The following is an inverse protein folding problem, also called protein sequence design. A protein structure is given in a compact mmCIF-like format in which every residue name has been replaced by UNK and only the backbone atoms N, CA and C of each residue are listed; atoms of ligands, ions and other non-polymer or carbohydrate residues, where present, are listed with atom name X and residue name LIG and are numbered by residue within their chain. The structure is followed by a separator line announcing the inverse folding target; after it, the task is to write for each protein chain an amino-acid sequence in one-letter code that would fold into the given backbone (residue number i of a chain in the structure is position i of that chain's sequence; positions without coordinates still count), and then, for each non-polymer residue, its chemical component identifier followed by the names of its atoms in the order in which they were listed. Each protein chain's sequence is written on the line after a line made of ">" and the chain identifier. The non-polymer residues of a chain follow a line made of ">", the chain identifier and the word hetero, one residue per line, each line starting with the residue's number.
data_IF_568864340042
#
_entry.id   IF_568864340042
#
_cell.length_a   1.000
_cell.length_b   1.000
_cell.length_c   1.000
_cell.angle_alpha   90.00
_cell.angle_beta   90.00
_cell.angle_gamma   90.00
#
_symmetry.space_group_name_H-M   'P 1'
#
loop_
_entity.id
_entity.type
_entity.pdbx_description
1 polymer ?
#
# COMPACT_ATOMS: atom_id res chain seq x y z
N UNK A 1 2.23 6.25 35.50
CA UNK A 1 0.50 6.32 35.17
C UNK A 1 0.21 7.45 34.44
N UNK A 2 0.11 7.42 33.43
CA UNK A 2 0.13 8.28 32.41
C UNK A 2 -1.10 9.19 32.72
N UNK A 3 -0.63 10.57 33.61
CA UNK A 3 -1.76 11.76 33.70
C UNK A 3 -2.56 12.24 32.61
N UNK A 4 -3.95 11.93 33.27
CA UNK A 4 -5.09 12.79 31.97
C UNK A 4 -5.06 13.91 31.95
N UNK A 5 -4.85 14.79 30.93
CA UNK A 5 -5.45 15.81 30.42
C UNK A 5 -4.99 15.72 28.84
N UNK A 6 -6.15 15.89 28.24
CA UNK A 6 -6.58 16.31 26.68
C UNK A 6 -6.13 14.97 25.32
N UNK A 7 -6.01 14.03 25.53
CA UNK A 7 -6.04 12.97 24.05
C UNK A 7 -7.41 12.86 24.22
N UNK A 8 -7.79 13.35 23.00
CA UNK A 8 -9.30 12.62 22.13
C UNK A 8 -9.94 11.31 22.57
N UNK A 9 -8.81 10.47 22.96
CA UNK A 9 -8.94 8.82 22.65
C UNK A 9 -8.60 8.57 24.24
N UNK A 10 -9.84 7.22 24.55
CA UNK A 10 -9.62 6.63 25.90
C UNK A 10 -8.41 5.51 25.88
N UNK A 11 -7.65 5.44 26.39
CA UNK A 11 -6.83 4.23 26.59
C UNK A 11 -7.20 3.19 27.07
N UNK A 12 -8.50 2.82 27.99
CA UNK A 12 -8.76 1.76 28.45
C UNK A 12 -10.03 1.22 27.08
N UNK A 13 -10.60 2.09 26.39
CA UNK A 13 -11.12 1.85 25.22
C UNK A 13 -10.29 1.26 24.40
N UNK A 14 -9.36 1.73 23.95
CA UNK A 14 -8.46 1.50 22.94
C UNK A 14 -7.80 -0.54 22.65
N UNK A 15 -7.31 -0.16 24.30
CA UNK A 15 -6.53 -1.54 24.57
C UNK A 15 -7.80 -2.80 24.76
N UNK A 16 -9.26 -2.80 24.62
CA UNK A 16 -10.27 -3.20 24.52
C UNK A 16 -10.49 -4.12 23.26
N UNK A 17 -9.67 -3.06 22.22
CA UNK A 17 -10.22 -3.47 20.77
C UNK A 17 -9.63 -4.71 20.47
N UNK A 18 -10.89 -5.47 19.55
CA UNK A 18 -10.71 -6.95 18.98
C UNK A 18 -10.05 -6.89 17.85
N UNK A 19 -10.75 -5.95 16.47
CA UNK A 19 -10.37 -5.79 15.25
C UNK A 19 -9.91 -4.63 15.10
N UNK A 20 -8.97 -4.22 13.78
CA UNK A 20 -8.00 -3.03 13.45
C UNK A 20 -9.25 -1.83 13.35
N UNK A 21 -10.72 -2.60 13.01
CA UNK A 21 -11.51 -1.02 12.71
C UNK A 21 -11.77 -0.81 14.05
N UNK A 22 -11.89 -1.51 15.16
CA UNK A 22 -12.38 -0.93 16.39
C UNK A 22 -10.98 -0.25 17.00
N UNK A 23 -10.27 -0.49 16.69
CA UNK A 23 -8.60 -0.23 16.78
C UNK A 23 -9.24 1.16 16.34
N UNK A 24 -9.24 1.65 15.12
CA UNK A 24 -9.09 2.92 14.28
C UNK A 24 -10.26 3.31 14.66
N UNK A 25 -11.39 3.46 15.34
CA UNK A 25 -12.51 3.84 15.61
C UNK A 25 -11.97 4.54 17.12
N UNK A 26 -11.35 3.66 17.90
CA UNK A 26 -11.24 4.34 19.57
C UNK A 26 -10.25 4.87 19.30
N UNK A 27 -9.11 4.45 18.66
CA UNK A 27 -7.79 5.72 18.35
C UNK A 27 -7.55 6.43 17.27
N UNK A 28 -7.35 5.61 16.12
CA UNK A 28 -6.87 6.37 15.06
C UNK A 28 -7.67 7.42 14.42
N UNK A 29 -9.01 7.65 14.49
CA UNK A 29 -9.69 8.42 13.91
C UNK A 29 -9.54 9.41 14.83
N UNK A 30 -9.46 9.23 15.77
CA UNK A 30 -9.09 10.44 17.04
C UNK A 30 -7.68 11.39 16.74
N UNK A 31 -6.83 10.59 16.69
CA UNK A 31 -5.53 11.04 16.83
C UNK A 31 -5.76 11.85 15.43
N UNK A 32 -5.96 11.32 14.35
CA UNK A 32 -5.88 12.07 13.10
C UNK A 32 -7.11 13.13 13.12
N UNK A 33 -7.99 13.42 13.54
CA UNK A 33 -9.18 13.72 13.82
C UNK A 33 -9.86 13.69 11.90
N UNK A 34 -10.61 11.98 11.81
CA UNK A 34 -11.62 12.23 11.41
C UNK A 34 -12.65 11.83 11.68
N UNK A 35 -13.79 12.35 11.48
CA UNK A 35 -15.35 12.53 11.51
C UNK A 35 -15.64 10.95 11.95
N UNK A 36 -15.07 10.18 11.00
CA UNK A 36 -15.54 8.68 11.60
C UNK A 36 -14.75 7.57 10.47
N UNK A 37 -14.57 5.97 10.97
CA UNK A 37 -13.71 5.07 10.15
C UNK A 37 -13.85 4.91 8.71
N UNK A 38 -15.02 4.93 8.49
CA UNK A 38 -15.62 5.39 6.66
C UNK A 38 -14.82 6.39 6.31
N UNK A 39 -14.94 7.70 6.65
CA UNK A 39 -14.36 8.89 6.42
C UNK A 39 -12.73 8.75 7.00
N UNK A 40 -12.10 7.93 7.41
CA UNK A 40 -10.63 7.58 7.17
C UNK A 40 -10.28 6.64 6.02
N UNK A 41 -10.73 5.88 5.82
CA UNK A 41 -10.91 4.64 4.83
C UNK A 41 -11.23 4.97 3.69
N UNK A 42 -11.99 5.89 3.42
CA UNK A 42 -12.39 6.16 2.11
C UNK A 42 -10.81 7.26 1.50
N UNK A 43 -10.86 8.33 3.16
CA UNK A 43 -9.77 8.93 2.72
C UNK A 43 -8.20 8.53 2.21
N UNK A 44 -8.16 7.30 3.11
CA UNK A 44 -6.78 6.52 2.75
C UNK A 44 -6.79 5.38 1.79
N UNK A 45 -8.17 4.97 1.14
CA UNK A 45 -7.69 4.41 0.23
C UNK A 45 -7.66 4.92 -1.11
N UNK A 46 -6.87 4.37 -2.21
CA UNK A 46 -6.71 4.70 -3.02
C UNK A 46 -7.43 4.43 -4.75
N UNK A 47 -8.31 3.40 -4.23
CA UNK A 47 -10.00 2.90 -5.58
C UNK A 47 -9.89 3.84 -6.72
N UNK A 48 -10.19 4.98 -5.70
CA UNK A 48 -11.22 6.04 -6.43
C UNK A 48 -10.08 7.10 -6.62
N UNK A 49 -9.03 7.08 -6.60
CA UNK A 49 -7.81 8.19 -6.70
C UNK A 49 -6.79 7.86 -7.97
N UNK A 50 -7.04 6.43 -8.44
CA UNK A 50 -6.23 6.31 -9.34
C UNK A 50 -5.61 7.23 -10.53
N UNK A 51 -6.45 7.91 -11.02
CA UNK A 51 -6.66 9.21 -11.80
C UNK A 51 -5.70 10.23 -11.47
N UNK A 52 -5.60 10.55 -9.99
CA UNK A 52 -4.54 11.34 -9.36
C UNK A 52 -2.99 11.32 -9.67
N UNK A 53 -2.60 9.55 -10.46
CA UNK A 53 -1.22 9.33 -10.74
C UNK A 53 -0.69 9.98 -11.29
N UNK A 54 0.02 10.64 -11.33
CA UNK A 54 0.69 11.68 -12.75
C UNK A 54 2.02 11.77 -13.15
N UNK A 55 2.73 10.44 -12.22
CA UNK A 55 4.21 9.73 -12.56
C UNK A 55 3.87 8.07 -12.60
N UNK A 56 4.74 7.42 -13.66
CA UNK A 56 5.18 6.63 -13.92
C UNK A 56 5.37 5.81 -12.35
N UNK A 57 4.07 5.23 -12.24
CA UNK A 57 3.57 3.84 -11.23
C UNK A 57 3.99 2.42 -11.47
N UNK A 58 4.46 2.03 -10.82
CA UNK A 58 4.52 0.42 -10.64
C UNK A 58 4.47 -0.48 -9.42
N UNK A 59 2.76 -0.80 -9.07
CA UNK A 59 2.34 -1.96 -7.94
C UNK A 59 2.59 -2.68 -8.09
N UNK A 60 3.42 -3.62 -6.89
CA UNK A 60 3.45 -4.90 -6.92
C UNK A 60 2.86 -5.32 -5.82
N UNK A 61 2.24 -6.66 -6.22
CA UNK A 61 1.03 -7.75 -5.28
C UNK A 61 1.29 -8.74 -5.36
N UNK A 62 0.69 -9.66 -4.61
CA UNK A 62 0.65 -11.40 -4.45
C UNK A 62 -0.72 -11.59 -4.82
N UNK A 63 -1.10 -12.63 -5.33
CA UNK A 63 -2.39 -13.06 -5.38
C UNK A 63 -2.95 -13.94 -3.82
N UNK A 64 -1.68 -14.19 -2.75
CA UNK A 64 -1.53 -15.24 -1.87
C UNK A 64 -1.19 -14.11 -0.80
N UNK A 65 -1.44 -12.81 -0.84
CA UNK A 65 -1.38 -11.55 0.10
C UNK A 65 -2.70 -12.28 1.37
N UNK A 66 -2.04 -12.52 2.59
CA UNK A 66 -3.37 -12.53 3.64
C UNK A 66 -4.33 -10.90 3.80
N UNK A 67 -3.35 -9.84 3.60
CA UNK A 67 -4.08 -8.80 3.96
C UNK A 67 -4.77 -7.93 2.81
N UNK A 68 -3.80 -7.72 1.42
CA UNK A 68 -4.43 -7.32 0.67
C UNK A 68 -5.10 -8.33 -0.76
N UNK A 69 -5.97 -8.65 -0.44
CA UNK A 69 -6.88 -9.49 -0.94
C UNK A 69 -6.51 -8.97 -2.56
N UNK A 70 -6.64 -9.97 -3.68
CA UNK A 70 -6.42 -10.34 -5.20
C UNK A 70 -8.16 -9.21 -5.78
N UNK A 71 -8.65 -10.05 -4.90
CA UNK A 71 -10.35 -9.36 -5.11
C UNK A 71 -10.39 -7.90 -5.35
N UNK A 72 -9.59 -7.23 -4.03
CA UNK A 72 -9.85 -6.22 -3.81
C UNK A 72 -8.75 -4.91 -4.71
N UNK A 73 -7.74 -6.11 -5.37
CA UNK A 73 -7.04 -4.79 -6.63
C UNK A 73 -7.90 -4.14 -7.40
N UNK A 74 -7.62 -2.69 -7.92
CA UNK A 74 -8.16 -2.00 -8.64
C UNK A 74 -7.73 -2.28 -9.92
N UNK A 75 -7.78 -3.78 -10.83
CA UNK A 75 -7.17 -4.04 -12.05
C UNK A 75 -8.03 -3.53 -13.13
N UNK A 76 -9.34 -3.67 -12.70
CA UNK A 76 -9.99 -2.42 -14.29
C UNK A 76 -10.23 -1.22 -13.91
N UNK A 77 -9.44 -0.27 -12.72
CA UNK A 77 -9.83 0.93 -13.21
C UNK A 77 -8.67 1.05 -13.61
N UNK A 78 -7.42 0.02 -13.14
CA UNK A 78 -5.96 0.73 -13.19
C UNK A 78 -5.82 0.23 -15.24
N UNK A 79 -5.92 -0.38 -15.43
CA UNK A 79 -6.30 -0.48 -17.01
C UNK A 79 -6.56 0.71 -17.50
N UNK A 80 -7.41 1.82 -17.06
CA UNK A 80 -7.12 2.87 -17.73
C UNK A 80 -6.25 4.45 -17.57
N UNK A 81 -5.50 4.14 -17.05
CA UNK A 81 -4.62 4.42 -16.73
C UNK A 81 -3.23 4.74 -16.82
N UNK A 82 -2.66 5.52 -18.11
CA UNK A 82 -1.02 5.03 -18.79
C UNK A 82 -0.22 4.80 -17.70
N UNK A 83 -0.30 5.58 -17.00
CA UNK A 83 1.20 6.07 -15.85
C UNK A 83 1.32 4.99 -14.61
N UNK A 84 -0.01 3.59 -14.66
CA UNK A 84 0.22 3.17 -13.97
C UNK A 84 0.22 1.74 -14.09
N UNK A 85 1.15 0.57 -13.67
CA UNK A 85 1.20 -0.44 -14.12
C UNK A 85 0.74 -1.98 -12.32
N UNK A 86 -0.23 -2.37 -12.36
CA UNK A 86 -0.36 -3.25 -11.10
C UNK A 86 0.44 -4.56 -12.43
N UNK A 87 1.32 -4.95 -11.20
CA UNK A 87 1.96 -6.34 -11.58
C UNK A 87 1.26 -7.44 -10.13
N UNK A 88 0.83 -8.58 -10.52
CA UNK A 88 0.30 -9.49 -9.80
C UNK A 88 0.96 -10.77 -9.95
N UNK A 89 1.53 -11.03 -8.95
CA UNK A 89 2.31 -12.37 -8.71
C UNK A 89 1.62 -13.43 -8.39
N UNK A 90 1.68 -14.78 -8.51
CA UNK A 90 0.57 -15.99 -7.77
C UNK A 90 1.26 -15.91 -6.56
N UNK A 91 2.51 -15.62 -5.73
CA UNK A 91 2.86 -16.13 -4.96
C UNK A 91 3.74 -14.88 -4.27
N UNK A 92 4.08 -14.58 -3.48
CA UNK A 92 4.97 -13.54 -2.23
C UNK A 92 4.32 -12.99 -0.69
N UNK A 93 2.94 -13.77 -0.80
CA UNK A 93 2.45 -13.22 0.67
C UNK A 93 2.49 -11.48 0.64
N UNK A 94 2.78 -11.07 1.91
CA UNK A 94 2.80 -9.74 1.82
C UNK A 94 3.81 -8.60 1.91
N UNK A 95 5.10 -9.32 1.63
CA UNK A 95 6.32 -8.91 1.74
C UNK A 95 7.65 -9.77 1.13
N UNK A 96 7.37 -10.91 0.60
CA UNK A 96 8.10 -12.13 0.56
C UNK A 96 8.43 -12.18 -1.02
N UNK A 97 8.87 -11.40 -1.87
CA UNK A 97 8.62 -11.64 -3.30
C UNK A 97 10.06 -12.02 -4.01
N UNK A 98 10.67 -13.33 -2.75
CA UNK A 98 11.77 -13.82 -3.30
C UNK A 98 11.36 -15.31 -4.32
N UNK A 99 13.06 -15.63 -4.26
CA UNK A 99 13.15 -16.24 -5.55
C UNK A 99 14.17 -17.40 -5.38
N UNK A 100 13.45 -18.51 -6.06
CA UNK A 100 14.51 -19.99 -5.42
C UNK A 100 14.15 -20.68 -4.64
N UNK A 101 14.61 -21.87 -4.40
CA UNK A 101 15.08 -23.09 -3.32
C UNK A 101 15.41 -22.46 -2.40
N UNK A 102 16.37 -21.66 -2.07
CA UNK A 102 16.80 -21.09 -0.75
C UNK A 102 17.01 -19.97 -0.69
N UNK A 103 15.98 -19.12 0.24
CA UNK A 103 15.38 -17.67 -0.17
C UNK A 103 16.77 -16.58 0.35
N UNK A 104 17.88 -17.58 0.96
CA UNK A 104 19.09 -16.73 1.51
C UNK A 104 20.18 -16.75 0.69
N UNK A 105 20.24 -17.79 -0.43
CA UNK A 105 21.25 -18.02 -1.44
C UNK A 105 21.79 -17.22 -2.64
N UNK A 106 20.27 -15.93 -2.72
CA UNK A 106 20.52 -15.31 -3.77
C UNK A 106 20.41 -14.14 -3.51
N UNK A 107 21.44 -13.43 -3.73
CA UNK A 107 21.34 -11.54 -3.37
C UNK A 107 20.56 -10.76 -4.23
N UNK A 108 19.47 -11.94 -5.48
CA UNK A 108 19.09 -11.07 -6.71
C UNK A 108 17.62 -11.34 -6.89
N UNK A 109 16.83 -11.27 -5.28
CA UNK A 109 14.91 -11.50 -5.66
C UNK A 109 14.72 -11.06 -6.16
N UNK A 110 13.25 -11.36 -6.30
CA UNK A 110 12.71 -10.68 -7.61
C UNK A 110 11.99 -8.91 -7.62
N UNK A 111 11.44 -8.96 -6.31
CA UNK A 111 11.94 -7.32 -6.39
C UNK A 111 12.57 -6.67 -6.28
N UNK A 112 13.88 -7.13 -6.21
CA UNK A 112 14.55 -6.20 -6.32
C UNK A 112 15.23 -5.57 -7.87
N UNK A 113 15.48 -7.21 -8.70
CA UNK A 113 15.26 -7.15 -10.01
C UNK A 113 14.21 -6.05 -10.90
N UNK A 114 12.72 -6.28 -10.22
CA UNK A 114 11.79 -5.68 -11.10
C UNK A 114 12.30 -4.34 -10.86
N UNK A 115 12.69 -3.93 -9.69
CA UNK A 115 12.94 -2.27 -9.42
C UNK A 115 13.76 -1.88 -10.06
N UNK A 116 14.52 -2.29 -10.31
CA UNK A 116 15.91 -2.31 -10.73
C UNK A 116 15.52 -1.85 -12.66
N UNK A 117 15.31 -2.94 -12.87
CA UNK A 117 14.24 -3.10 -14.51
C UNK A 117 13.24 -2.10 -15.10
N UNK A 118 12.61 -1.43 -13.42
CA UNK A 118 11.28 0.07 -13.56
C UNK A 118 12.41 1.06 -13.73
N UNK A 119 13.05 0.94 -13.19
CA UNK A 119 13.36 2.56 -12.83
C UNK A 119 14.99 2.78 -14.01
N UNK A 120 15.39 1.26 -14.59
CA UNK A 120 16.49 1.44 -15.45
C UNK A 120 15.61 1.97 -16.65
N UNK A 121 14.63 1.22 -17.04
CA UNK A 121 13.51 1.61 -18.05
C UNK A 121 13.51 2.90 -18.53
N UNK A 122 12.92 3.79 -16.57
CA UNK A 122 12.17 5.29 -17.13
C UNK A 122 13.71 6.00 -17.37
N UNK A 123 14.65 5.80 -16.64
CA UNK A 123 16.05 6.52 -17.14
C UNK A 123 16.59 6.46 -18.57
N UNK A 124 16.72 5.02 -19.45
CA UNK A 124 17.49 5.22 -20.21
C UNK A 124 16.11 5.54 -21.04
N UNK A 125 14.87 5.46 -21.52
CA UNK A 125 14.39 6.16 -22.28
C UNK A 125 13.93 7.53 -21.72
N UNK A 126 14.21 8.20 -21.04
CA UNK A 126 14.36 9.47 -20.50
C UNK A 126 12.60 9.89 -20.61
N UNK A 127 11.77 9.05 -19.73
CA UNK A 127 10.18 9.05 -19.43
C UNK A 127 10.07 9.97 -18.10
N UNK A 128 11.13 10.17 -17.33
CA UNK A 128 11.26 11.11 -16.24
C UNK A 128 11.17 12.87 -16.68
N UNK A 129 11.88 12.91 -18.15
CA UNK A 129 11.43 14.40 -18.88
C UNK A 129 10.09 14.89 -18.71
N UNK A 130 9.19 14.39 -19.21
CA UNK A 130 7.75 14.34 -19.56
C UNK A 130 6.98 14.54 -18.35
N UNK A 131 7.89 14.37 -17.24
CA UNK A 131 7.08 14.67 -15.65
C UNK A 131 8.06 15.55 -14.65
N UNK A 132 9.16 16.49 -14.83
CA UNK A 132 9.86 17.04 -14.33
C UNK A 132 9.46 18.17 -15.04
N UNK A 133 8.85 19.51 -14.42
CA UNK A 133 8.56 20.74 -14.77
C UNK A 133 9.79 21.32 -15.12
#
# INVERSE_FOLDING_TARGET
>A
MLNSSSHKWNYNEVIKSKTIREFDANYTIKLFEHESVEEYYKKASLHDKLDLIQVPCLCLSAADDPFCLESDLPLKSADNIENLAILVTARGGHIGFLEGFWPFSNHNEFMFRLIDQYFSSIFKNQIYKQFTK
#
